data_IF_131213504264
#
_entry.id   IF_131213504264
#
_cell.length_a   1.000
_cell.length_b   1.000
_cell.length_c   1.000
_cell.angle_alpha   90.00
_cell.angle_beta   90.00
_cell.angle_gamma   90.00
#
_symmetry.space_group_name_H-M   'P 1'
#
loop_
_entity.id
_entity.type
_entity.pdbx_description
1 polymer ?
#
# COMPACT_ATOMS: atom_id res chain seq x y z
N UNK A 1 -3.18 6.78 6.59
CA UNK A 1 -3.95 6.70 8.06
C UNK A 1 -5.33 8.11 7.86
N UNK A 2 -4.82 8.92 7.32
CA UNK A 2 -5.84 10.31 7.94
C UNK A 2 -6.98 9.83 7.13
N UNK A 3 -7.34 9.46 6.09
CA UNK A 3 -8.70 8.54 5.46
C UNK A 3 -9.71 8.06 6.39
N UNK A 4 -9.34 7.60 7.32
CA UNK A 4 -10.23 7.12 8.46
C UNK A 4 -10.98 8.15 9.59
N UNK A 5 -10.02 9.24 9.20
CA UNK A 5 -11.04 10.46 10.43
C UNK A 5 -11.93 10.94 9.15
N UNK A 6 -13.10 11.72 9.64
CA UNK A 6 -14.03 12.35 9.32
C UNK A 6 -13.98 13.95 9.52
N UNK A 7 -12.99 14.02 10.82
CA UNK A 7 -12.68 15.31 11.33
C UNK A 7 -11.07 15.52 11.76
N UNK A 8 -10.84 16.56 10.99
CA UNK A 8 -9.01 16.79 11.18
C UNK A 8 -8.69 17.11 12.05
N UNK A 9 -9.37 17.46 13.55
CA UNK A 9 -9.16 17.23 15.29
C UNK A 9 -9.12 16.12 15.58
N UNK A 10 -10.00 15.62 14.90
CA UNK A 10 -9.47 13.87 15.38
C UNK A 10 -8.29 13.36 14.87
N UNK A 11 -8.18 13.49 13.53
CA UNK A 11 -7.00 12.99 13.27
C UNK A 11 -5.57 13.80 13.82
N UNK A 12 -5.56 14.64 14.14
CA UNK A 12 -4.14 15.68 14.85
C UNK A 12 -4.42 14.93 16.43
N UNK A 13 -5.44 14.58 16.79
CA UNK A 13 -5.51 14.11 18.28
C UNK A 13 -4.55 12.49 18.60
N UNK A 14 -5.58 12.01 17.82
CA UNK A 14 -4.80 10.30 17.28
C UNK A 14 -3.15 10.81 16.96
N UNK A 15 -2.80 11.42 15.84
CA UNK A 15 -1.46 11.23 15.75
C UNK A 15 -0.52 12.27 16.96
N UNK A 16 -1.04 13.02 17.60
CA UNK A 16 -0.24 13.23 18.88
C UNK A 16 -0.22 12.11 19.97
N UNK A 17 -1.08 11.48 20.18
CA UNK A 17 -1.19 9.97 20.69
C UNK A 17 0.48 8.23 20.05
N UNK A 18 0.51 9.04 18.84
CA UNK A 18 1.12 7.76 18.38
C UNK A 18 2.54 8.34 18.72
N UNK A 19 2.89 9.71 19.21
CA UNK A 19 4.16 10.24 19.43
C UNK A 19 5.00 9.79 20.49
N UNK A 20 5.87 9.50 20.88
CA UNK A 20 6.85 9.31 21.99
C UNK A 20 6.33 10.40 23.21
N UNK A 21 6.32 9.88 24.44
CA UNK A 21 5.60 10.89 25.44
C UNK A 21 4.28 11.29 24.89
N UNK A 22 2.96 10.82 24.10
CA UNK A 22 2.21 10.95 23.98
C UNK A 22 2.63 12.46 23.24
N UNK A 23 2.87 12.59 22.60
CA UNK A 23 3.14 13.99 21.93
C UNK A 23 3.63 14.87 22.83
N UNK A 24 3.76 14.96 24.16
CA UNK A 24 4.27 16.49 24.56
C UNK A 24 5.78 17.04 24.67
N UNK A 25 5.32 18.21 24.37
CA UNK A 25 5.83 19.85 23.48
C UNK A 25 5.84 19.51 22.05
N UNK A 26 4.56 18.19 21.58
CA UNK A 26 4.74 18.65 20.03
C UNK A 26 3.80 19.69 19.90
N UNK A 27 2.66 19.98 20.52
CA UNK A 27 2.13 21.20 20.44
C UNK A 27 2.74 22.68 20.02
N UNK A 28 3.80 23.12 20.71
CA UNK A 28 4.64 23.74 21.14
C UNK A 28 5.63 23.82 19.25
N UNK A 29 5.87 22.94 18.83
CA UNK A 29 6.91 22.75 17.84
C UNK A 29 5.95 23.16 16.79
N UNK A 30 4.52 22.34 16.88
CA UNK A 30 3.46 22.71 15.30
C UNK A 30 3.22 24.47 15.70
N UNK A 31 3.23 24.89 16.60
CA UNK A 31 2.77 26.31 17.40
C UNK A 31 3.97 26.95 16.56
N UNK A 32 5.03 26.86 16.88
CA UNK A 32 6.70 27.72 16.33
C UNK A 32 6.41 27.48 14.37
N UNK A 33 6.53 26.14 14.06
CA UNK A 33 5.99 25.62 12.56
C UNK A 33 5.32 27.10 12.04
N UNK A 34 3.80 26.99 12.41
CA UNK A 34 3.31 27.65 12.30
C UNK A 34 2.53 29.70 12.61
N UNK A 35 3.79 29.80 13.14
CA UNK A 35 3.79 30.89 13.35
C UNK A 35 3.25 31.68 14.53
N UNK A 36 2.06 30.97 15.50
CA UNK A 36 1.61 30.94 16.58
C UNK A 36 1.53 31.08 17.84
N UNK A 37 0.98 30.90 18.72
CA UNK A 37 1.19 30.50 20.07
C UNK A 37 0.73 29.37 20.15
N UNK A 38 1.30 28.87 21.24
CA UNK A 38 0.39 27.09 21.50
C UNK A 38 -0.83 27.08 22.03
N UNK A 39 -1.14 28.29 22.50
CA UNK A 39 -2.63 28.20 23.13
C UNK A 39 -3.11 28.51 21.64
N UNK A 40 -2.96 29.07 20.76
CA UNK A 40 -4.04 28.76 19.39
C UNK A 40 -3.79 27.33 18.96
N UNK A 41 -2.90 26.57 19.01
CA UNK A 41 -3.14 25.05 18.86
C UNK A 41 -4.25 24.30 19.70
N UNK A 42 -4.30 24.55 21.16
CA UNK A 42 -5.33 24.13 22.07
C UNK A 42 -6.32 24.14 22.03
N UNK A 43 -6.19 25.77 21.16
CA UNK A 43 -7.99 26.13 20.96
C UNK A 43 -8.38 25.62 19.49
N UNK A 44 -7.51 25.51 18.71
CA UNK A 44 -7.87 24.52 17.18
C UNK A 44 -7.83 22.70 17.52
N UNK A 45 -7.12 22.25 18.81
CA UNK A 45 -7.81 20.65 19.19
C UNK A 45 -9.08 21.37 19.94
N UNK A 46 -9.34 21.91 20.55
CA UNK A 46 -10.34 21.65 21.60
C UNK A 46 -11.78 22.33 20.90
N UNK A 47 -11.47 22.86 19.41
CA UNK A 47 -12.94 23.22 18.38
C UNK A 47 -13.08 24.66 18.48
N UNK A 48 -12.51 25.15 19.61
CA UNK A 48 -12.79 27.06 19.94
C UNK A 48 -12.10 27.58 18.65
N UNK A 49 -11.15 27.23 17.59
CA UNK A 49 -10.46 27.95 16.77
C UNK A 49 -10.38 26.83 15.51
N UNK A 50 -10.26 27.40 14.25
CA UNK A 50 -10.06 26.78 12.93
C UNK A 50 -8.96 27.32 12.46
N UNK A 51 -8.24 26.36 11.82
CA UNK A 51 -6.93 26.44 11.24
C UNK A 51 -7.07 27.44 9.61
N UNK A 52 -6.47 28.30 9.32
CA UNK A 52 -6.83 28.80 8.13
C UNK A 52 -6.11 28.37 6.95
N UNK A 53 -6.73 28.43 5.75
CA UNK A 53 -6.04 27.68 4.23
C UNK A 53 -4.45 27.70 4.38
N UNK A 54 -3.35 28.91 4.82
CA UNK A 54 -2.04 28.64 5.16
C UNK A 54 -1.54 27.65 6.09
N UNK A 55 -2.08 27.78 7.25
CA UNK A 55 -1.89 27.05 8.30
C UNK A 55 -2.66 25.54 7.95
N UNK A 56 -3.03 24.79 7.17
CA UNK A 56 -3.69 23.75 6.75
C UNK A 56 -2.47 23.24 6.24
N UNK A 57 -1.96 23.65 4.55
CA UNK A 57 -0.67 23.50 3.91
C UNK A 57 0.25 23.75 4.91
N UNK A 58 0.20 24.28 5.92
CA UNK A 58 1.74 24.79 6.31
C UNK A 58 2.27 23.76 7.50
N UNK A 59 0.89 22.69 7.92
CA UNK A 59 0.51 21.77 8.99
C UNK A 59 0.77 20.20 8.16
N UNK A 60 0.55 20.52 7.01
CA UNK A 60 0.04 19.24 6.17
C UNK A 60 1.51 18.34 5.87
N UNK A 61 2.30 19.81 5.75
CA UNK A 61 3.77 19.85 5.18
C UNK A 61 5.11 19.46 6.70
N UNK A 62 4.26 19.67 7.76
CA UNK A 62 4.76 19.67 8.66
C UNK A 62 4.38 18.14 9.59
N UNK A 63 3.40 17.64 8.96
CA UNK A 63 3.02 16.19 9.57
C UNK A 63 3.55 15.28 8.25
N UNK A 64 4.51 15.79 7.57
CA UNK A 64 4.69 14.83 6.62
C UNK A 64 3.80 13.95 5.22
N UNK A 65 2.70 14.64 5.36
CA UNK A 65 1.80 14.11 4.32
C UNK A 65 1.83 14.47 3.15
N UNK A 66 1.68 12.95 2.10
CA UNK A 66 1.63 12.85 0.95
C UNK A 66 1.20 13.36 0.37
N UNK A 67 0.96 14.10 -1.28
CA UNK A 67 0.14 15.38 -1.76
C UNK A 67 -1.48 14.52 -1.35
N UNK A 68 -1.34 13.45 -1.53
CA UNK A 68 -3.05 12.83 -2.01
C UNK A 68 -3.89 12.86 -0.30
N UNK A 69 -2.70 12.50 0.74
CA UNK A 69 -3.58 13.08 2.52
C UNK A 69 -3.19 14.87 2.69
N UNK A 70 -2.22 15.03 1.88
CA UNK A 70 -2.49 17.30 2.05
C UNK A 70 -4.00 17.41 1.69
N UNK A 71 -4.07 17.11 0.38
CA UNK A 71 -5.61 17.06 0.07
C UNK A 71 -6.45 16.38 0.61
N UNK A 72 -6.44 15.11 0.90
CA UNK A 72 -7.84 15.08 2.30
C UNK A 72 -7.76 15.82 3.29
N UNK A 73 -6.42 16.20 4.27
CA UNK A 73 -6.39 16.78 5.59
C UNK A 73 -6.89 18.37 5.15
N UNK A 74 -6.72 18.84 3.61
CA UNK A 74 -7.18 19.95 3.04
C UNK A 74 -9.31 20.24 3.17
N UNK A 75 -9.23 18.75 2.43
CA UNK A 75 -10.64 19.08 2.60
C UNK A 75 -11.49 18.61 4.02
N UNK A 76 -11.19 18.08 4.88
CA UNK A 76 -11.53 18.06 5.99
C UNK A 76 -11.66 19.22 6.52
N UNK A 77 -10.52 20.60 6.75
CA UNK A 77 -10.45 21.52 7.18
C UNK A 77 -11.33 22.44 6.48
N UNK A 78 -11.49 22.05 5.22
CA UNK A 78 -12.77 22.85 4.46
C UNK A 78 -14.03 22.78 5.01
N UNK A 79 -14.24 21.46 5.19
CA UNK A 79 -15.49 20.83 5.34
C UNK A 79 -16.04 21.60 6.84
N UNK A 80 -15.02 21.73 7.72
CA UNK A 80 -14.85 22.04 9.21
C UNK A 80 -15.66 23.60 9.12
N UNK A 81 -15.02 24.53 7.88
CA UNK A 81 -15.37 25.88 7.81
C UNK A 81 -16.31 26.18 7.13
N UNK A 82 -16.71 25.10 6.26
CA UNK A 82 -17.86 25.41 5.55
C UNK A 82 -19.33 26.41 6.16
N UNK A 83 -19.57 27.42 5.69
CA UNK A 83 -20.50 28.29 6.12
C UNK A 83 -22.01 27.99 5.47
N UNK A 84 -21.97 27.01 4.25
CA UNK A 84 -23.04 26.37 3.69
C UNK A 84 -23.10 25.32 3.52
N UNK A 85 -24.44 24.61 3.66
CA UNK A 85 -24.93 23.23 3.46
C UNK A 85 -24.46 22.48 1.42
N UNK A 86 -24.07 23.74 0.82
CA UNK A 86 -23.90 23.08 -0.13
C UNK A 86 -22.12 23.42 -0.57
N UNK A 87 -21.95 23.88 0.12
CA UNK A 87 -19.96 23.85 0.34
C UNK A 87 -19.76 22.58 1.20
N UNK A 88 -20.55 22.34 2.07
CA UNK A 88 -20.16 21.03 3.24
C UNK A 88 -20.73 19.99 2.73
N UNK A 89 -21.60 19.63 1.60
CA UNK A 89 -21.90 18.31 0.79
C UNK A 89 -20.86 18.51 -0.51
N UNK A 90 -20.33 19.60 -1.06
CA UNK A 90 -19.31 19.40 -1.95
C UNK A 90 -17.96 19.01 -1.44
N UNK A 91 -17.41 19.12 -0.20
CA UNK A 91 -16.29 19.15 0.82
C UNK A 91 -16.76 17.02 1.22
N UNK A 92 -17.60 17.11 1.60
CA UNK A 92 -17.86 15.63 1.81
C UNK A 92 -17.83 14.74 0.77
N UNK A 93 -18.44 15.30 -0.65
CA UNK A 93 -18.14 14.25 -1.64
C UNK A 93 -16.75 14.43 -2.68
N UNK A 94 -15.97 15.87 -2.23
CA UNK A 94 -13.95 15.40 -2.32
C UNK A 94 -13.93 14.40 -1.32
N UNK A 95 -14.17 14.56 0.21
CA UNK A 95 -13.24 13.57 0.81
C UNK A 95 -13.69 12.00 0.18
N UNK A 96 -15.10 11.55 0.40
CA UNK A 96 -15.30 10.35 -0.40
C UNK A 96 -14.62 9.96 -1.83
N UNK A 97 -14.82 11.24 -2.78
CA UNK A 97 -13.46 10.98 -3.81
C UNK A 97 -12.01 9.91 -3.47
N UNK A 98 -11.57 11.07 -2.84
CA UNK A 98 -10.31 10.56 -2.11
C UNK A 98 -10.06 9.82 -1.34
N UNK A 99 -10.78 9.55 -0.80
CA UNK A 99 -11.08 8.43 0.55
C UNK A 99 -10.94 7.17 -0.86
N UNK A 100 -12.01 7.07 -1.71
CA UNK A 100 -12.18 5.87 -3.10
C UNK A 100 -10.44 5.90 -3.53
N UNK A 101 -10.35 7.05 -3.96
CA UNK A 101 -8.83 6.88 -4.70
C UNK A 101 -7.55 6.82 -3.71
N UNK A 102 -7.66 6.58 -2.34
CA UNK A 102 -6.54 6.00 -1.90
C UNK A 102 -6.96 4.86 -1.37
N UNK A 103 -8.03 4.37 -1.81
CA UNK A 103 -8.18 2.67 -1.56
C UNK A 103 -7.95 2.04 -3.04
N UNK A 104 -7.82 2.74 -4.08
CA UNK A 104 -7.54 2.47 -5.29
C UNK A 104 -5.65 2.60 -5.80
N UNK A 105 -4.89 3.55 -4.75
CA UNK A 105 -3.69 3.92 -5.02
C UNK A 105 -2.75 2.95 -4.33
N UNK A 106 -3.16 2.11 -3.41
CA UNK A 106 -2.27 1.10 -3.20
C UNK A 106 -2.21 -0.05 -3.95
N UNK A 107 -2.38 0.50 -5.10
CA UNK A 107 -2.16 -0.72 -6.32
C UNK A 107 -1.32 0.32 -7.27
N UNK A 108 -1.10 1.51 -7.12
CA UNK A 108 0.20 2.52 -8.05
C UNK A 108 1.58 2.56 -7.55
N UNK A 109 2.05 1.92 -8.24
CA UNK A 109 3.87 2.03 -8.37
C UNK A 109 3.62 2.62 -9.39
N UNK A 110 4.99 3.63 -9.42
CA UNK A 110 5.48 4.09 -10.59
C UNK A 110 5.96 3.38 -11.11
N UNK A 111 5.60 3.16 -12.48
CA UNK A 111 5.53 1.48 -13.25
C UNK A 111 6.16 2.91 -14.15
N UNK A 112 7.66 2.77 -14.81
CA UNK A 112 8.26 3.99 -15.68
C UNK A 112 8.12 2.94 -17.75
N UNK A 113 7.44 2.27 -17.71
CA UNK A 113 7.02 1.25 -18.50
C UNK A 113 6.20 0.04 -18.45
N UNK A 114 4.84 -0.37 -18.73
CA UNK A 114 4.05 -0.92 -18.55
C UNK A 114 4.36 -2.13 -19.28
N UNK A 115 4.31 -3.62 -18.89
CA UNK A 115 4.10 -5.06 -20.13
C UNK A 115 3.70 -4.33 -20.78
N UNK A 116 3.48 -4.66 -22.09
CA UNK A 116 2.31 -4.97 -23.08
C UNK A 116 1.05 -6.57 -22.81
N UNK A 117 0.22 -6.24 -23.84
CA UNK A 117 -0.56 -7.56 -23.21
C UNK A 117 -0.41 -8.79 -23.67
N UNK A 118 0.54 -9.18 -24.37
CA UNK A 118 1.17 -10.55 -24.56
C UNK A 118 2.50 -10.73 -23.44
N UNK A 119 3.01 -9.97 -23.57
CA UNK A 119 4.23 -9.92 -21.90
C UNK A 119 3.56 -10.37 -20.76
N UNK A 120 2.15 -9.81 -20.68
CA UNK A 120 1.52 -10.03 -19.39
C UNK A 120 0.75 -11.04 -18.92
N UNK A 121 0.19 -11.51 -20.66
CA UNK A 121 -0.03 -12.61 -20.41
C UNK A 121 0.56 -14.10 -20.80
N UNK A 122 1.85 -14.38 -20.58
CA UNK A 122 2.98 -14.46 -20.36
C UNK A 122 3.34 -14.52 -18.77
N UNK A 123 3.92 -13.12 -18.44
CA UNK A 123 4.06 -13.11 -17.24
C UNK A 123 3.36 -13.74 -15.98
N UNK A 124 2.14 -13.67 -16.05
CA UNK A 124 0.65 -13.55 -15.28
C UNK A 124 0.53 -15.57 -15.56
N UNK A 125 1.02 -15.99 -16.60
CA UNK A 125 0.77 -17.58 -16.77
C UNK A 125 1.35 -18.40 -15.80
N UNK A 126 2.09 -17.81 -15.26
CA UNK A 126 2.80 -19.01 -14.02
C UNK A 126 3.16 -18.05 -12.83
N UNK A 127 2.81 -18.66 -11.72
CA UNK A 127 3.32 -17.29 -10.41
C UNK A 127 5.20 -17.43 -10.77
N UNK A 128 5.85 -18.69 -11.28
CA UNK A 128 7.09 -18.54 -11.10
C UNK A 128 7.89 -17.56 -11.70
N UNK A 129 6.97 -16.52 -12.72
CA UNK A 129 7.56 -15.75 -13.50
C UNK A 129 7.99 -14.23 -12.13
N UNK A 130 7.07 -14.00 -11.71
CA UNK A 130 6.68 -13.29 -10.78
C UNK A 130 7.90 -13.54 -9.10
N UNK A 131 7.69 -14.43 -8.85
CA UNK A 131 8.40 -15.20 -8.04
C UNK A 131 9.99 -14.95 -8.15
N UNK A 132 10.12 -15.21 -9.53
CA UNK A 132 11.73 -15.48 -9.41
C UNK A 132 11.97 -13.71 -10.25
N UNK A 133 11.34 -13.36 -10.70
CA UNK A 133 11.71 -11.45 -10.78
C UNK A 133 11.85 -10.80 -9.19
N UNK A 134 10.97 -10.96 -8.49
CA UNK A 134 11.01 -10.40 -6.69
C UNK A 134 12.08 -10.95 -6.52
N UNK A 135 12.61 -12.55 -6.89
CA UNK A 135 13.67 -13.32 -6.46
C UNK A 135 15.26 -12.55 -6.18
N UNK A 136 15.44 -12.21 -7.65
CA UNK A 136 16.02 -11.01 -8.74
C UNK A 136 16.78 -9.71 -7.69
N UNK A 137 15.98 -9.13 -6.94
CA UNK A 137 15.85 -7.78 -6.04
C UNK A 137 16.79 -8.37 -4.71
N UNK A 138 16.33 -9.30 -3.95
CA UNK A 138 17.36 -10.09 -2.98
C UNK A 138 19.03 -10.04 -3.33
N UNK A 139 19.30 -9.70 -2.21
CA UNK A 139 21.14 -9.77 -2.35
C UNK A 139 21.75 -8.62 -3.73
N UNK A 140 22.58 -8.00 -2.79
CA UNK A 140 23.15 -7.23 -3.66
C UNK A 140 24.18 -7.53 -4.95
N UNK A 141 24.76 -8.44 -5.20
CA UNK A 141 25.13 -9.25 -6.15
C UNK A 141 24.50 -9.72 -7.48
N UNK A 142 22.72 -10.01 -7.05
CA UNK A 142 21.87 -10.43 -7.94
C UNK A 142 21.61 -11.21 -7.99
N UNK A 143 21.54 -12.74 -8.66
CA UNK A 143 21.16 -14.17 -8.59
C UNK A 143 21.04 -14.83 -9.38
N UNK A 144 22.06 -16.16 -9.63
CA UNK A 144 22.99 -17.02 -10.80
C UNK A 144 21.43 -17.50 -11.03
N UNK A 145 21.76 -18.45 -12.13
CA UNK A 145 20.74 -19.52 -12.59
C UNK A 145 20.77 -20.24 -11.83
N UNK A 146 21.52 -20.98 -10.95
CA UNK A 146 21.85 -22.08 -9.92
C UNK A 146 21.26 -21.53 -9.10
N UNK A 147 21.32 -20.89 -8.54
CA UNK A 147 20.41 -20.10 -7.37
C UNK A 147 19.05 -20.26 -7.38
N UNK A 148 18.87 -19.81 -8.75
CA UNK A 148 17.24 -19.36 -8.93
C UNK A 148 16.60 -21.13 -9.42
N UNK A 149 17.10 -21.97 -10.17
CA UNK A 149 16.99 -23.16 -10.03
C UNK A 149 16.43 -23.96 -8.59
N UNK A 150 17.85 -23.58 -7.65
CA UNK A 150 17.76 -24.50 -6.24
C UNK A 150 16.54 -23.83 -5.24
N UNK A 151 16.20 -22.32 -5.83
CA UNK A 151 15.37 -21.74 -5.06
C UNK A 151 13.71 -22.15 -5.83
N UNK A 152 13.36 -22.50 -6.67
CA UNK A 152 12.39 -22.80 -7.26
C UNK A 152 11.90 -24.28 -7.31
N UNK A 153 12.94 -25.02 -7.24
CA UNK A 153 13.39 -26.23 -7.51
C UNK A 153 12.63 -26.66 -8.96
N UNK A 154 12.82 -26.30 -9.93
CA UNK A 154 12.94 -26.15 -11.41
C UNK A 154 14.26 -26.57 -12.07
N UNK A 155 13.86 -27.11 -12.98
CA UNK A 155 15.20 -27.90 -14.20
C UNK A 155 16.13 -26.30 -14.56
N UNK A 156 16.86 -26.39 -14.68
CA UNK A 156 18.13 -25.54 -15.12
C UNK A 156 17.59 -25.18 -16.60
N UNK A 157 16.96 -25.54 -17.01
CA UNK A 157 16.50 -25.46 -18.87
C UNK A 157 15.04 -24.60 -18.50
N UNK A 158 14.20 -24.89 -17.52
CA UNK A 158 13.09 -24.30 -17.19
C UNK A 158 13.65 -22.80 -16.54
N UNK A 159 14.47 -22.57 -15.69
CA UNK A 159 14.88 -21.64 -15.11
C UNK A 159 15.29 -20.54 -16.54
N UNK A 160 16.04 -21.18 -17.37
CA UNK A 160 17.22 -19.92 -18.64
C UNK A 160 16.01 -19.52 -19.25
N UNK A 161 14.66 -20.22 -19.50
CA UNK A 161 13.88 -20.03 -20.20
C UNK A 161 13.04 -19.04 -19.69
N UNK A 162 12.50 -18.98 -18.19
CA UNK A 162 11.72 -18.16 -17.63
C UNK A 162 12.73 -16.88 -17.47
N UNK A 163 14.06 -16.56 -17.21
CA UNK A 163 15.24 -15.75 -16.92
C UNK A 163 15.22 -14.62 -18.35
N UNK A 164 15.32 -15.77 -19.82
CA UNK A 164 14.99 -14.85 -20.87
C UNK A 164 14.04 -14.16 -21.25
N UNK A 165 12.91 -14.58 -20.74
CA UNK A 165 11.05 -14.02 -20.91
C UNK A 165 11.83 -12.06 -19.97
N UNK A 166 12.40 -12.85 -18.64
CA UNK A 166 12.19 -11.23 -17.76
C UNK A 166 13.41 -10.40 -17.97
N UNK A 167 14.30 -11.02 -18.71
CA UNK A 167 14.85 -10.16 -19.46
C UNK A 167 14.70 -9.43 -20.92
N UNK A 168 14.28 -9.91 -22.09
CA UNK A 168 13.50 -9.30 -23.01
C UNK A 168 12.50 -8.63 -22.52
N UNK A 169 11.66 -8.93 -21.44
CA UNK A 169 10.25 -7.94 -20.84
C UNK A 169 11.00 -6.91 -20.02
N UNK A 170 12.12 -6.76 -20.07
CA UNK A 170 12.97 -5.55 -18.89
C UNK A 170 12.37 -6.08 -17.70
N UNK A 171 12.04 -6.75 -17.17
CA UNK A 171 11.79 -7.40 -15.79
C UNK A 171 12.83 -7.16 -15.08
N UNK A 172 13.66 -8.18 -15.72
CA UNK A 172 15.09 -8.55 -14.86
C UNK A 172 16.70 -7.77 -15.64
N UNK A 173 17.12 -7.47 -15.01
CA UNK A 173 19.08 -6.97 -15.94
C UNK A 173 19.57 -8.86 -15.94
N UNK A 174 20.67 -8.69 -16.70
CA UNK A 174 21.72 -10.20 -16.85
C UNK A 174 22.89 -9.10 -16.64
N UNK A 175 23.67 -9.05 -15.77
CA UNK A 175 25.33 -9.08 -15.84
C UNK A 175 26.02 -9.86 -15.90
N UNK A 176 27.30 -10.48 -16.03
CA UNK A 176 28.25 -11.35 -15.23
C UNK A 176 27.47 -12.42 -15.16
N UNK A 177 26.38 -13.35 -15.72
CA UNK A 177 25.63 -14.24 -15.38
C UNK A 177 25.11 -14.24 -13.93
N UNK A 178 24.68 -12.85 -13.47
CA UNK A 178 23.76 -12.09 -12.56
C UNK A 178 22.43 -12.24 -12.61
N UNK A 179 21.04 -11.66 -12.47
CA UNK A 179 20.30 -11.31 -12.77
C UNK A 179 19.77 -10.62 -11.80
N UNK A 180 18.97 -9.51 -11.82
CA UNK A 180 18.53 -8.36 -11.06
C UNK A 180 17.33 -7.72 -11.10
N UNK A 181 16.82 -6.89 -10.81
CA UNK A 181 14.89 -6.64 -10.72
C UNK A 181 15.65 -5.03 -12.28
N UNK A 182 14.87 -5.52 -12.75
CA UNK A 182 15.23 -4.55 -14.15
C UNK A 182 13.94 -3.19 -13.93
N UNK A 183 13.88 -2.34 -14.90
CA UNK A 183 13.75 -1.04 -14.38
C UNK A 183 12.27 -1.02 -15.07
N UNK A 184 11.70 -2.21 -15.43
CA UNK A 184 10.03 -2.50 -15.68
C UNK A 184 8.97 -2.51 -14.54
N UNK A 185 7.81 -1.76 -14.34
CA UNK A 185 6.98 -2.29 -13.43
C UNK A 185 6.01 -3.54 -13.95
N UNK A 186 5.56 -4.35 -12.86
CA UNK A 186 4.74 -5.47 -12.98
C UNK A 186 3.01 -5.27 -12.28
N UNK A 187 2.75 -3.87 -12.56
CA UNK A 187 1.34 -3.19 -12.46
C UNK A 187 0.23 -3.68 -13.03
N UNK A 188 -0.92 -4.80 -12.34
CA UNK A 188 -1.79 -5.05 -13.01
C UNK A 188 -3.03 -3.52 -12.75
N UNK A 189 -3.94 -3.20 -13.72
CA UNK A 189 -5.25 -2.26 -13.07
C UNK A 189 -6.16 -2.93 -12.95
N UNK A 190 -6.99 -2.56 -12.00
CA UNK A 190 -8.12 -3.31 -11.73
C UNK A 190 -9.07 -3.16 -12.91
N UNK A 191 -9.45 -4.36 -13.13
CA UNK A 191 -10.15 -5.14 -14.71
C UNK A 191 -9.11 -5.97 -15.46
N UNK A 192 -8.29 -5.45 -15.31
CA UNK A 192 -7.54 -6.25 -15.85
C UNK A 192 -7.72 -7.82 -16.59
N UNK A 193 -7.58 -8.60 -17.03
CA UNK A 193 -8.24 -10.12 -17.28
C UNK A 193 -7.18 -11.18 -17.01
N UNK A 194 -5.89 -10.36 -16.87
CA UNK A 194 -4.91 -10.92 -16.13
C UNK A 194 -4.99 -11.08 -14.17
N UNK A 195 -5.41 -10.55 -13.52
CA UNK A 195 -5.77 -10.22 -12.23
C UNK A 195 -6.37 -11.66 -11.52
N UNK A 196 -7.27 -12.27 -11.85
CA UNK A 196 -8.04 -13.60 -11.92
C UNK A 196 -6.80 -14.18 -11.69
N UNK A 197 -6.03 -15.02 -13.05
CA UNK A 197 -5.04 -15.40 -13.32
C UNK A 197 -4.37 -15.36 -12.19
N UNK A 198 -3.46 -14.15 -11.68
CA UNK A 198 -2.24 -13.92 -10.92
C UNK A 198 -3.05 -14.61 -9.24
N UNK A 199 -3.79 -14.02 -9.58
CA UNK A 199 -4.68 -13.81 -7.84
C UNK A 199 -4.90 -15.66 -7.50
N UNK A 200 -5.31 -16.45 -8.45
CA UNK A 200 -5.70 -18.06 -8.86
C UNK A 200 -3.90 -18.74 -8.37
N UNK A 201 -3.30 -18.30 -9.16
CA UNK A 201 -1.63 -18.87 -9.85
C UNK A 201 -1.02 -18.76 -7.77
N UNK A 202 -0.71 -17.54 -7.36
CA UNK A 202 -0.33 -17.17 -5.86
C UNK A 202 -0.64 -18.25 -4.94
N UNK A 203 -2.69 -18.05 -4.67
CA UNK A 203 -3.83 -18.89 -3.98
C UNK A 203 -3.33 -20.58 -3.78
N UNK A 204 -2.80 -20.83 -5.10
CA UNK A 204 -2.55 -22.77 -5.40
C UNK A 204 -1.11 -22.71 -5.08
N UNK A 205 -0.65 -21.65 -5.27
CA UNK A 205 1.00 -21.91 -4.45
C UNK A 205 0.92 -21.93 -3.11
N UNK A 206 -0.22 -21.20 -2.33
CA UNK A 206 0.00 -21.28 -1.06
C UNK A 206 -0.60 -22.70 -0.82
N UNK A 207 -1.46 -23.01 -1.17
CA UNK A 207 -2.04 -24.39 -0.88
C UNK A 207 -1.59 -25.40 -1.08
N UNK A 208 -0.27 -25.23 -2.46
CA UNK A 208 0.88 -26.07 -2.56
C UNK A 208 1.73 -26.21 -1.09
N UNK A 209 1.71 -25.38 -0.52
CA UNK A 209 2.87 -24.97 0.41
C UNK A 209 2.38 -25.63 1.47
N UNK A 210 0.87 -25.38 1.78
CA UNK A 210 0.49 -25.94 3.73
C UNK A 210 0.96 -27.08 4.07
N UNK A 211 1.50 -27.81 3.59
CA UNK A 211 1.91 -29.30 3.89
C UNK A 211 3.11 -29.27 4.49
N UNK A 212 4.42 -28.26 4.49
CA UNK A 212 5.30 -27.56 4.51
C UNK A 212 5.63 -26.15 5.08
N UNK A 213 4.99 -25.68 5.82
CA UNK A 213 4.59 -24.62 6.47
C UNK A 213 5.83 -24.99 7.61
N UNK A 214 6.48 -23.34 7.79
CA UNK A 214 7.43 -23.18 9.02
C UNK A 214 6.51 -22.51 10.05
N UNK A 215 7.41 -22.63 11.42
CA UNK A 215 6.86 -21.93 12.22
C UNK A 215 6.18 -20.25 12.47
N UNK A 216 7.20 -19.77 11.37
CA UNK A 216 7.42 -18.29 11.24
C UNK A 216 6.35 -17.85 10.02
N UNK A 217 6.14 -19.07 9.21
CA UNK A 217 4.70 -18.86 8.26
C UNK A 217 2.86 -18.87 8.51
N UNK A 218 2.28 -17.90 7.87
CA UNK A 218 0.72 -18.26 8.53
C UNK A 218 -0.01 -18.48 7.52
N UNK A 219 -1.00 -19.69 7.38
CA UNK A 219 -1.97 -20.15 6.69
C UNK A 219 -3.22 -19.87 7.78
N UNK A 220 -4.31 -19.20 7.60
CA UNK A 220 -5.66 -18.75 8.32
C UNK A 220 -6.73 -18.45 7.27
N UNK A 221 -7.66 -19.72 7.62
CA UNK A 221 -9.24 -19.30 7.15
C UNK A 221 -9.98 -20.05 8.04
N UNK A 222 -11.46 -18.44 8.31
CA UNK A 222 -12.37 -19.01 9.01
C UNK A 222 -13.64 -18.35 8.57
N UNK A 223 -14.70 -19.32 8.83
CA UNK A 223 -16.09 -18.65 7.99
C UNK A 223 -17.13 -17.55 9.41
N UNK A 224 -17.10 -16.53 8.81
CA UNK A 224 -17.68 -16.27 9.97
C UNK A 224 -19.71 -15.33 9.63
N UNK A 225 -20.19 -15.33 10.65
CA UNK A 225 -21.32 -14.67 10.53
C UNK A 225 -21.21 -13.49 10.93
N UNK A 226 -21.61 -12.06 10.62
CA UNK A 226 -21.30 -11.11 11.13
C UNK A 226 -22.78 -9.86 10.88
N UNK A 227 -22.69 -8.67 11.44
CA UNK A 227 -23.41 -7.72 10.56
C UNK A 227 -23.12 -6.70 9.20
N UNK A 228 -24.14 -6.61 8.38
CA UNK A 228 -23.77 -5.79 7.32
C UNK A 228 -22.50 -4.81 7.54
N UNK A 229 -22.93 -4.06 9.02
CA UNK A 229 -21.75 -2.37 9.53
C UNK A 229 -20.42 -3.45 9.30
N UNK A 230 -20.66 -4.45 10.26
CA UNK A 230 -19.48 -5.22 10.37
C UNK A 230 -18.64 -5.59 9.68
N UNK A 231 -19.18 -6.59 8.57
CA UNK A 231 -18.60 -6.87 7.03
C UNK A 231 -18.08 -5.25 6.50
N UNK A 232 -18.64 -4.25 6.38
CA UNK A 232 -17.99 -2.80 5.56
C UNK A 232 -16.95 -2.61 6.70
N UNK A 233 -16.83 -2.05 8.08
CA UNK A 233 -15.98 -2.14 8.76
C UNK A 233 -14.67 -3.05 9.12
N UNK A 234 -14.63 -4.38 8.94
CA UNK A 234 -13.62 -5.20 9.09
C UNK A 234 -13.09 -5.02 7.22
N UNK A 235 -13.49 -4.84 6.42
CA UNK A 235 -13.28 -4.80 4.78
C UNK A 235 -12.22 -3.35 4.83
N UNK A 236 -12.78 -2.51 5.58
CA UNK A 236 -11.85 -1.01 5.51
C UNK A 236 -10.68 -1.22 6.80
N UNK A 237 -10.64 -1.91 7.74
CA UNK A 237 -9.73 -2.48 8.48
C UNK A 237 -8.54 -3.23 7.86
N UNK A 238 -8.52 -4.25 6.97
CA UNK A 238 -8.00 -4.77 6.12
C UNK A 238 -7.48 -4.15 5.03
N UNK A 239 -8.15 -2.95 4.59
CA UNK A 239 -7.28 -2.05 3.66
C UNK A 239 -6.34 -1.52 4.63
N UNK A 240 -6.66 -0.82 5.64
CA UNK A 240 -5.22 -0.18 6.25
C UNK A 240 -4.44 -1.34 6.83
N UNK A 241 -4.46 -2.10 7.14
CA UNK A 241 -3.52 -3.43 7.24
C UNK A 241 -2.73 -3.63 5.85
N UNK A 242 -3.10 -3.66 5.03
CA UNK A 242 -2.55 -3.34 3.54
C UNK A 242 -1.79 -2.47 3.40
N UNK A 243 -2.28 -1.42 3.41
CA UNK A 243 -0.93 0.01 3.43
C UNK A 243 0.06 -0.34 4.38
N UNK A 244 -0.63 -0.36 5.89
CA UNK A 244 0.98 -0.59 6.70
C UNK A 244 1.49 -2.23 6.79
N UNK A 245 1.32 -2.92 6.11
CA UNK A 245 2.55 -3.81 5.12
C UNK A 245 2.97 -2.93 4.32
N UNK A 246 2.97 -2.42 3.24
CA UNK A 246 3.47 -1.93 2.14
C UNK A 246 4.39 -1.01 2.65
N UNK A 247 3.68 0.24 3.66
CA UNK A 247 4.34 1.08 4.33
C UNK A 247 5.62 0.40 4.86
N UNK A 248 5.99 -1.09 5.74
CA UNK A 248 6.73 -1.51 6.10
C UNK A 248 8.03 -2.27 5.56
N UNK A 249 6.87 -2.59 4.05
CA UNK A 249 8.21 -3.55 3.22
C UNK A 249 8.81 -2.48 2.18
N UNK A 250 8.17 -1.47 1.92
CA UNK A 250 8.75 -0.74 0.65
C UNK A 250 10.67 -0.24 1.44
N UNK A 251 10.68 0.23 2.44
CA UNK A 251 11.81 0.63 3.16
C UNK A 251 12.92 -0.34 3.90
N UNK A 252 12.18 -1.59 3.53
CA UNK A 252 12.86 -3.42 4.42
C UNK A 252 13.64 -3.18 3.36
N UNK A 253 15.08 -3.58 3.80
CA UNK A 253 16.04 -4.43 3.02
C UNK A 253 15.32 -6.40 2.03
N UNK A 254 15.83 -6.36 0.94
CA UNK A 254 15.30 -7.09 0.15
C UNK A 254 16.13 -8.00 0.46
N UNK A 255 16.09 -8.90 1.43
CA UNK A 255 16.53 -10.13 1.65
C UNK A 255 16.01 -11.83 1.93
N UNK A 256 14.57 -11.82 1.77
CA UNK A 256 13.43 -12.71 1.62
C UNK A 256 12.20 -12.45 0.80
N UNK A 257 11.99 -13.61 0.00
CA UNK A 257 10.20 -13.55 -0.70
C UNK A 257 9.43 -14.06 -0.27
N UNK A 258 8.34 -13.34 -0.03
CA UNK A 258 7.29 -13.66 0.83
C UNK A 258 5.85 -13.11 -0.24
N UNK A 259 5.02 -13.70 0.11
CA UNK A 259 3.79 -13.70 -0.80
C UNK A 259 2.74 -13.90 0.36
N UNK A 260 1.44 -12.48 0.25
CA UNK A 260 0.75 -12.21 1.39
C UNK A 260 -0.97 -12.22 0.32
N UNK A 261 -1.52 -13.79 0.14
CA UNK A 261 -2.93 -13.47 -0.03
C UNK A 261 -3.91 -12.98 1.24
N UNK A 262 -4.81 -11.96 0.71
CA UNK A 262 -6.38 -11.76 1.83
C UNK A 262 -7.42 -11.80 0.81
N UNK A 263 -7.96 -12.48 0.87
CA UNK A 263 -9.88 -12.80 0.83
C UNK A 263 -10.89 -12.41 1.51
N UNK A 264 -11.47 -10.83 1.79
CA UNK A 264 -12.80 -10.83 2.00
C UNK A 264 -13.71 -11.00 0.91
N UNK A 265 -14.74 -11.88 1.94
CA UNK A 265 -15.68 -11.86 0.43
C UNK A 265 -17.18 -12.56 0.75
N UNK A 266 -18.30 -12.31 0.29
CA UNK A 266 -19.35 -12.98 0.60
C UNK A 266 -19.73 -14.34 0.15
N UNK A 267 -20.20 -14.99 0.84
CA UNK A 267 -19.89 -16.48 0.63
C UNK A 267 -21.71 -17.04 -0.24
N UNK A 268 -21.74 -16.93 -1.33
CA UNK A 268 -23.04 -16.71 -2.21
C UNK A 268 -23.26 -18.37 -2.92
N UNK A 269 -23.84 -18.20 -3.44
CA UNK A 269 -24.58 -19.42 -4.11
C UNK A 269 -23.88 -19.25 -5.53
#
# INVERSE_FOLDING_TARGET
MIYQFSDYRSYLKHYLKLLPRKGFGEAKKIANHLGVSSTYISQILAGSKILTLEQTNALGSYLGLSESEADYFFYLVQNDRAGTQELKKYCTHKLEELKKKSLKLVTRVEAKRSLNDQEKSVFYSSPLFSGIHVYCSTGKRGRTLDEISKRFEISRAKTTELTRFLVEAGLCDENDNHFFTGSQGTHLEQGSPHLLKHHTNWRLRAIQSAENLNDDELMYTVNVSLSEKDFHYLREEMVVFIKNFLDRVHPSPSEEIACLNIDWFRIRK
#
